data_IF_364943001410
#
_entry.id   IF_364943001410
#
_cell.length_a   1.000
_cell.length_b   1.000
_cell.length_c   1.000
_cell.angle_alpha   90.00
_cell.angle_beta   90.00
_cell.angle_gamma   90.00
#
_symmetry.space_group_name_H-M   'P 1'
#
loop_
_entity.id
_entity.type
_entity.pdbx_description
1 polymer ?
#
# COMPACT_ATOMS: atom_id res chain seq x y z
N UNK A 1 -47.61 -11.44 1.02
CA UNK A 1 -47.59 -12.37 -0.47
C UNK A 1 -48.17 -11.45 -0.80
N UNK A 2 -47.13 -10.47 -1.90
CA UNK A 2 -45.59 -10.71 -2.17
C UNK A 2 -45.18 -9.92 -2.83
N UNK A 3 -44.15 -8.96 -1.93
CA UNK A 3 -43.26 -8.28 -2.38
C UNK A 3 -41.77 -8.18 -2.71
N UNK A 4 -41.50 -8.59 -3.97
CA UNK A 4 -40.37 -9.26 -4.18
C UNK A 4 -39.25 -8.93 -3.61
N UNK A 5 -38.78 -9.10 -3.25
CA UNK A 5 -37.10 -8.88 -2.33
C UNK A 5 -36.21 -9.22 -3.60
N UNK A 6 -36.04 -8.50 -4.14
CA UNK A 6 -34.70 -8.15 -5.62
C UNK A 6 -33.38 -9.07 -4.50
N UNK A 7 -33.31 -10.38 -4.96
CA UNK A 7 -31.70 -10.64 -4.79
C UNK A 7 -31.13 -10.39 -5.29
N UNK A 8 -29.99 -9.63 -4.80
CA UNK A 8 -29.31 -8.99 -5.71
C UNK A 8 -28.18 -9.72 -5.75
N UNK A 9 -27.55 -10.33 -6.88
CA UNK A 9 -26.88 -11.62 -6.72
C UNK A 9 -26.20 -10.58 -7.85
N UNK A 10 -25.07 -10.27 -7.26
CA UNK A 10 -24.03 -9.37 -7.90
C UNK A 10 -22.99 -10.62 -8.53
N UNK A 11 -22.92 -10.42 -9.85
CA UNK A 11 -21.91 -11.08 -10.30
C UNK A 11 -20.44 -11.02 -9.93
N UNK A 12 -19.61 -11.64 -9.90
CA UNK A 12 -18.04 -11.36 -9.79
C UNK A 12 -17.87 -10.15 -11.07
N UNK A 13 -17.26 -9.39 -10.46
CA UNK A 13 -16.76 -8.25 -10.95
C UNK A 13 -15.52 -8.31 -11.74
N UNK A 14 -15.50 -8.69 -12.66
CA UNK A 14 -14.53 -8.93 -13.71
C UNK A 14 -14.56 -7.50 -14.54
N UNK A 15 -13.47 -6.85 -14.20
CA UNK A 15 -12.71 -5.67 -14.78
C UNK A 15 -12.71 -4.89 -13.78
N UNK A 16 -12.06 -5.09 -12.19
CA UNK A 16 -11.25 -3.91 -11.71
C UNK A 16 -10.03 -3.32 -12.32
N UNK A 17 -10.16 -2.48 -13.19
CA UNK A 17 -8.86 -2.13 -13.63
C UNK A 17 -7.90 -1.76 -12.24
N UNK A 18 -6.58 -2.61 -12.21
CA UNK A 18 -5.85 -2.61 -11.28
C UNK A 18 -4.78 -1.59 -11.40
N UNK A 19 -4.39 -0.77 -10.21
CA UNK A 19 -3.43 1.19 -10.05
C UNK A 19 -2.35 -0.25 -10.56
N UNK A 20 -1.24 0.93 -11.80
CA UNK A 20 -0.20 0.78 -12.16
C UNK A 20 0.66 0.83 -11.21
N UNK A 21 1.23 -0.05 -10.41
CA UNK A 21 2.23 0.16 -9.03
C UNK A 21 3.81 -0.44 -9.40
N UNK A 22 3.85 -0.49 -10.64
CA UNK A 22 5.20 -1.15 -11.45
C UNK A 22 6.46 -0.10 -10.98
N UNK A 23 6.41 0.80 -11.00
CA UNK A 23 7.45 2.13 -10.44
C UNK A 23 7.63 2.38 -8.86
N UNK A 24 6.81 1.91 -8.05
CA UNK A 24 6.83 1.55 -6.88
C UNK A 24 8.08 1.09 -6.15
N UNK A 25 8.48 -0.69 -6.79
CA UNK A 25 9.17 -0.84 -6.40
C UNK A 25 10.78 -0.11 -6.74
N UNK A 26 10.68 0.68 -7.27
CA UNK A 26 12.16 1.50 -7.94
C UNK A 26 11.73 2.82 -6.71
N UNK A 27 11.18 3.23 -6.12
CA UNK A 27 11.19 4.52 -5.37
C UNK A 27 12.32 4.92 -4.48
N UNK A 28 12.74 5.58 -3.66
CA UNK A 28 13.45 5.93 -2.51
C UNK A 28 12.32 6.08 -1.85
N UNK A 29 12.72 6.48 0.05
CA UNK A 29 11.62 6.12 1.06
C UNK A 29 10.84 7.11 0.99
N UNK A 30 11.67 8.45 1.25
CA UNK A 30 10.93 9.91 0.70
C UNK A 30 10.15 10.16 -0.39
N UNK A 31 10.34 9.26 -1.81
CA UNK A 31 9.29 9.36 -3.09
C UNK A 31 7.97 8.72 -2.16
N UNK A 32 8.45 7.63 -2.12
CA UNK A 32 7.29 6.54 -1.43
C UNK A 32 6.35 6.54 -0.46
N UNK A 33 6.76 7.47 0.89
CA UNK A 33 6.39 8.58 1.07
C UNK A 33 5.40 9.58 1.40
N UNK A 34 6.11 10.32 0.01
CA UNK A 34 5.70 11.44 -0.07
C UNK A 34 4.41 11.52 -0.95
N UNK A 35 4.77 10.52 -2.23
CA UNK A 35 3.30 9.81 -2.63
C UNK A 35 2.26 9.21 -2.06
N UNK A 36 2.59 8.34 -0.70
CA UNK A 36 1.30 7.68 -0.07
C UNK A 36 0.53 8.54 0.69
N UNK A 37 1.43 9.54 1.32
CA UNK A 37 0.82 10.77 2.27
C UNK A 37 -0.49 12.05 0.88
N UNK A 38 0.04 11.70 -0.17
CA UNK A 38 -0.93 12.04 -1.56
C UNK A 38 -2.21 11.54 -2.07
N UNK A 39 -1.64 10.15 -1.97
CA UNK A 39 -2.82 8.61 -2.12
C UNK A 39 -3.82 8.86 -0.78
N UNK A 40 -3.43 8.76 -0.05
CA UNK A 40 -4.25 9.08 1.51
C UNK A 40 -4.62 9.82 1.47
N UNK A 41 -4.44 11.56 1.47
CA UNK A 41 -5.09 12.38 1.12
C UNK A 41 -6.34 12.73 0.23
N UNK A 42 -6.40 12.18 -1.14
CA UNK A 42 -7.13 12.05 -2.08
C UNK A 42 -8.62 11.08 -1.65
N UNK A 43 -7.98 9.88 -0.87
CA UNK A 43 -8.72 8.94 -0.75
C UNK A 43 -9.80 9.53 0.65
N UNK A 44 -9.21 10.33 1.33
CA UNK A 44 -9.82 11.39 2.42
C UNK A 44 -10.88 12.48 1.92
N UNK A 45 -10.17 12.69 1.07
CA UNK A 45 -11.10 14.07 0.22
C UNK A 45 -12.64 13.45 -0.07
N UNK A 46 -12.58 12.17 -0.07
CA UNK A 46 -13.87 11.49 -1.21
C UNK A 46 -14.02 12.27 -2.53
N UNK A 47 -14.86 11.89 -3.07
CA UNK A 47 -15.88 12.60 -4.21
C UNK A 47 -15.03 11.28 -5.37
N UNK A 48 -13.81 10.83 -5.28
CA UNK A 48 -13.69 9.44 -6.19
C UNK A 48 -14.83 8.69 -6.67
N UNK A 49 -15.21 8.32 -7.89
CA UNK A 49 -15.96 6.90 -8.18
C UNK A 49 -15.51 5.77 -7.44
N UNK A 50 -15.64 4.65 -7.34
CA UNK A 50 -15.71 3.47 -6.82
C UNK A 50 -14.05 2.87 -7.14
N UNK A 51 -14.04 2.35 -8.30
CA UNK A 51 -13.00 2.53 -9.35
C UNK A 51 -11.89 3.00 -9.11
N UNK A 52 -11.85 4.85 -9.15
CA UNK A 52 -10.52 5.36 -8.57
C UNK A 52 -10.36 5.26 -7.04
N UNK A 53 -11.19 5.18 -6.33
CA UNK A 53 -11.08 4.75 -4.97
C UNK A 53 -10.56 3.65 -4.41
N UNK A 54 -10.62 2.53 -5.50
CA UNK A 54 -9.41 1.47 -5.24
C UNK A 54 -8.70 1.05 -5.70
N UNK A 55 -8.28 1.81 -7.41
CA UNK A 55 -6.92 1.96 -7.39
C UNK A 55 -6.15 2.92 -6.73
N UNK A 56 -7.18 4.31 -5.92
CA UNK A 56 -6.30 4.78 -5.01
C UNK A 56 -5.89 3.93 -3.83
N UNK A 57 -6.20 3.23 -3.50
CA UNK A 57 -6.17 1.99 -2.09
C UNK A 57 -5.21 1.05 -2.53
N UNK A 58 -5.06 0.20 -3.94
CA UNK A 58 -4.23 -0.32 -4.24
C UNK A 58 -2.77 0.46 -4.49
N UNK A 59 -2.70 1.53 -4.99
CA UNK A 59 -1.68 2.46 -5.21
C UNK A 59 -1.08 2.49 -3.60
N UNK A 60 -2.24 2.82 -2.48
CA UNK A 60 -1.40 3.31 -1.40
C UNK A 60 -1.22 1.72 -0.72
N UNK A 61 -1.34 0.80 -0.62
CA UNK A 61 -0.91 -0.22 -0.35
C UNK A 61 0.47 -0.39 -0.29
N UNK A 62 0.67 -0.60 -2.15
CA UNK A 62 2.07 -0.94 -2.50
C UNK A 62 3.31 0.48 -1.71
N UNK A 63 2.74 1.18 -1.70
CA UNK A 63 3.51 2.45 -1.38
C UNK A 63 4.03 2.28 0.09
N UNK A 64 3.05 2.13 0.94
CA UNK A 64 3.28 1.66 2.29
C UNK A 64 3.97 0.36 2.50
N UNK A 65 3.72 -0.79 1.69
CA UNK A 65 4.62 -1.58 1.61
C UNK A 65 5.91 -1.44 1.77
N UNK A 66 6.45 -0.52 0.25
CA UNK A 66 8.01 -0.27 -0.12
C UNK A 66 8.08 0.76 1.14
N UNK A 67 7.39 1.49 1.86
CA UNK A 67 8.37 2.03 3.19
C UNK A 67 8.61 1.25 4.29
N UNK A 68 7.68 0.43 4.42
CA UNK A 68 7.86 -0.84 5.15
C UNK A 68 9.38 -1.48 5.49
N UNK A 69 9.31 -1.63 3.77
CA UNK A 69 10.43 -2.38 3.17
C UNK A 69 12.18 -1.51 3.47
N UNK A 70 11.97 -0.66 3.10
CA UNK A 70 13.20 0.50 3.75
C UNK A 70 13.24 0.33 5.39
N UNK A 71 12.50 0.85 6.16
CA UNK A 71 12.82 0.72 7.31
C UNK A 71 12.81 -0.42 7.80
N UNK A 72 12.92 -2.00 7.13
CA UNK A 72 13.05 -3.33 7.71
C UNK A 72 14.19 -3.63 7.23
N UNK A 73 14.40 -3.24 6.13
CA UNK A 73 16.04 -3.18 5.89
C UNK A 73 17.14 -2.25 6.82
N UNK A 74 16.64 -1.34 7.00
CA UNK A 74 16.95 0.37 7.93
C UNK A 74 17.44 -0.56 9.38
N UNK A 75 16.67 -1.40 10.13
CA UNK A 75 16.69 -2.29 10.92
C UNK A 75 17.05 -3.11 10.87
N UNK A 76 17.39 -4.19 9.76
CA UNK A 76 18.67 -5.28 10.11
C UNK A 76 19.45 -4.89 10.06
N UNK A 77 19.89 -3.58 9.38
CA UNK A 77 21.10 -2.99 9.69
C UNK A 77 21.77 -2.59 10.59
N UNK A 78 21.03 -2.27 11.13
CA UNK A 78 21.23 -1.30 12.85
C UNK A 78 21.56 -2.88 13.55
N UNK A 79 20.96 -4.09 13.62
CA UNK A 79 21.20 -5.27 14.28
C UNK A 79 22.36 -5.60 14.42
N UNK A 80 22.55 -5.54 12.81
CA UNK A 80 23.96 -6.52 12.20
C UNK A 80 25.47 -5.97 13.14
N UNK A 81 25.11 -4.12 13.32
CA UNK A 81 26.40 -3.01 13.54
C UNK A 81 25.45 -3.57 15.08
N UNK A 82 24.99 -3.72 15.44
CA UNK A 82 24.94 -4.17 17.45
C UNK A 82 25.39 -5.31 17.94
N UNK A 83 25.26 -6.05 17.02
CA UNK A 83 25.85 -7.91 17.06
C UNK A 83 27.48 -7.85 17.17
N UNK A 84 27.72 -6.79 16.13
CA UNK A 84 28.78 -6.78 16.04
C UNK A 84 29.69 -6.48 16.84
N UNK A 85 29.40 -5.03 17.40
CA UNK A 85 30.00 -4.44 19.01
C UNK A 85 29.83 -5.12 20.16
N UNK A 86 29.14 -5.98 20.27
CA UNK A 86 28.60 -7.07 21.53
C UNK A 86 29.35 -8.40 21.33
N UNK A 87 29.94 -8.68 20.04
CA UNK A 87 31.07 -10.03 20.12
C UNK A 87 32.57 -9.30 20.41
N UNK A 88 33.17 -10.04 21.54
CA UNK A 88 34.14 -9.17 21.99
C UNK A 88 35.08 -10.13 21.22
N UNK A 89 36.34 -8.67 20.83
CA UNK A 89 37.70 -9.38 19.99
C UNK A 89 37.99 -10.16 21.25
N UNK A 90 38.35 -11.63 20.84
CA UNK A 90 39.16 -11.92 21.64
C UNK A 90 41.16 -11.70 21.05
#
# INVERSE_FOLDING_TARGET
MSEQQQEQTGAPVEGFTSADTSDVAGMSYEQARAELVETVTRLEAGGAGLEESLALWERGEALAARCQAWLDGARARLDEVRGAADSPTA
#
